data_IF_971728790528
#
_entry.id   IF_971728790528
#
_cell.length_a   1.000
_cell.length_b   1.000
_cell.length_c   1.000
_cell.angle_alpha   90.00
_cell.angle_beta   90.00
_cell.angle_gamma   90.00
#
_symmetry.space_group_name_H-M   'P 1'
#
loop_
_entity.id
_entity.type
_entity.pdbx_description
1 polymer ?
#
# COMPACT_ATOMS: atom_id res chain seq x y z
N UNK A 1 -12.41 12.46 -12.71
CA UNK A 1 -12.15 12.30 -11.10
C UNK A 1 -11.67 11.04 -10.82
N UNK A 2 -10.25 10.55 -10.62
CA UNK A 2 -9.81 9.08 -10.38
C UNK A 2 -10.73 8.04 -9.28
N UNK A 3 -10.96 7.16 -9.41
CA UNK A 3 -11.49 6.33 -9.25
C UNK A 3 -10.35 5.76 -8.29
N UNK A 4 -9.66 5.94 -7.04
CA UNK A 4 -8.78 6.11 -6.37
C UNK A 4 -8.45 4.81 -5.38
N UNK A 5 -10.29 4.67 -5.09
CA UNK A 5 -10.72 3.91 -3.54
C UNK A 5 -10.81 2.34 -4.58
N UNK A 6 -11.01 1.72 -3.51
CA UNK A 6 -10.84 0.09 -4.04
C UNK A 6 -11.54 -0.49 -2.43
N UNK A 7 -12.65 -1.12 -2.75
CA UNK A 7 -13.47 -1.76 -1.51
C UNK A 7 -14.46 -1.07 -1.07
N UNK A 8 -15.25 -1.72 -0.05
CA UNK A 8 -16.13 -1.35 0.80
C UNK A 8 -16.14 -1.01 2.57
N UNK A 9 -15.79 -2.29 3.13
CA UNK A 9 -15.74 -2.62 3.89
C UNK A 9 -14.19 -3.06 4.69
N UNK A 10 -13.33 -3.35 4.04
CA UNK A 10 -11.95 -2.85 3.85
C UNK A 10 -11.89 -2.08 2.64
N UNK A 11 -11.41 -0.69 2.76
CA UNK A 11 -11.33 0.15 1.57
C UNK A 11 -9.61 0.54 1.55
N UNK A 12 -9.04 0.39 0.40
CA UNK A 12 -7.78 1.27 -0.20
C UNK A 12 -8.09 2.53 -0.55
N UNK A 13 -7.30 3.67 -0.50
CA UNK A 13 -7.48 5.00 -1.14
C UNK A 13 -5.90 5.32 -1.67
N UNK A 14 -5.47 5.10 -2.74
CA UNK A 14 -4.28 5.37 -2.87
C UNK A 14 -3.86 6.78 -3.40
N UNK A 15 -2.97 7.28 -3.67
CA UNK A 15 -2.12 8.53 -3.94
C UNK A 15 -0.76 9.18 -4.23
N UNK A 16 -0.47 10.29 -5.19
CA UNK A 16 1.13 10.63 -5.16
C UNK A 16 0.99 10.08 -6.67
N UNK A 17 2.09 10.74 -7.22
CA UNK A 17 2.47 10.48 -8.95
C UNK A 17 3.93 9.56 -8.74
N UNK A 18 4.04 9.04 -10.08
CA UNK A 18 5.65 8.55 -10.09
C UNK A 18 6.90 9.51 -10.48
N UNK A 19 6.72 10.72 -10.28
CA UNK A 19 7.79 11.78 -10.36
C UNK A 19 7.40 13.01 -8.99
N UNK A 20 6.30 12.58 -8.25
CA UNK A 20 5.97 13.25 -6.99
C UNK A 20 7.30 12.98 -5.80
N UNK A 21 7.15 13.51 -5.14
CA UNK A 21 7.82 13.31 -3.87
C UNK A 21 7.52 12.52 -2.84
N UNK A 22 6.73 11.72 -3.16
CA UNK A 22 6.56 10.34 -2.76
C UNK A 22 5.18 9.64 -3.00
N UNK A 23 4.94 8.29 -2.73
CA UNK A 23 3.46 7.59 -3.10
C UNK A 23 3.14 7.00 -1.87
N UNK A 24 2.06 6.74 -1.64
CA UNK A 24 1.48 6.48 -0.27
C UNK A 24 -0.53 5.87 -0.69
N UNK A 25 -0.66 5.29 0.30
CA UNK A 25 -2.45 4.72 0.67
C UNK A 25 -2.76 5.28 2.03
N UNK A 26 -3.86 5.34 2.16
CA UNK A 26 -4.97 4.67 3.53
C UNK A 26 -5.30 3.09 3.23
N UNK A 27 -5.39 2.14 4.49
CA UNK A 27 -5.95 1.33 4.54
C UNK A 27 -7.07 1.51 5.39
N UNK A 28 -8.24 1.33 4.91
CA UNK A 28 -9.29 1.25 6.56
C UNK A 28 -10.25 0.13 6.40
N UNK A 29 -10.49 -0.24 7.45
CA UNK A 29 -10.77 -1.25 7.93
C UNK A 29 -10.11 -2.82 8.35
N UNK A 30 -9.19 -2.46 8.74
CA UNK A 30 -8.56 -3.15 9.65
C UNK A 30 -8.92 -3.60 11.05
N UNK A 31 -9.11 -5.05 10.99
CA UNK A 31 -9.36 -5.35 12.83
C UNK A 31 -8.02 -4.73 13.48
N UNK A 32 -8.48 -4.70 14.89
CA UNK A 32 -7.40 -4.40 16.01
C UNK A 32 -6.35 -5.70 16.07
N UNK A 33 -5.54 -5.45 16.78
CA UNK A 33 -4.70 -6.62 17.15
C UNK A 33 -4.12 -7.30 16.54
N UNK A 34 -4.01 -6.46 15.41
CA UNK A 34 -3.20 -7.46 14.12
C UNK A 34 -1.54 -6.90 14.20
N UNK A 35 -0.86 -7.67 14.53
CA UNK A 35 0.98 -7.06 14.57
C UNK A 35 1.17 -6.33 12.88
N UNK A 36 1.56 -5.74 13.00
CA UNK A 36 1.87 -4.98 11.32
C UNK A 36 3.35 -4.23 11.75
N UNK A 37 4.44 -4.10 10.86
CA UNK A 37 5.42 -3.29 10.99
C UNK A 37 5.78 -3.79 9.14
N UNK A 38 7.26 -2.49 9.24
CA UNK A 38 7.26 -2.27 7.79
C UNK A 38 7.83 -3.32 7.47
N UNK A 39 8.47 -4.63 7.61
CA UNK A 39 9.37 -5.49 7.56
C UNK A 39 7.93 -6.66 6.53
N UNK A 40 7.13 -6.49 7.20
CA UNK A 40 5.82 -7.28 6.20
C UNK A 40 5.17 -6.83 5.33
N UNK A 41 5.72 -5.61 4.74
CA UNK A 41 5.22 -5.33 3.33
C UNK A 41 6.46 -5.02 2.55
N UNK A 42 7.28 -4.37 3.03
CA UNK A 42 8.42 -4.74 2.15
C UNK A 42 8.66 -5.50 1.48
N UNK A 43 8.61 -6.95 2.01
CA UNK A 43 9.12 -8.56 1.19
C UNK A 43 8.50 -8.15 0.53
N UNK A 44 6.97 -8.20 0.03
CA UNK A 44 6.34 -8.26 -1.01
C UNK A 44 5.99 -6.98 -1.82
N UNK A 45 7.35 -6.28 -1.49
CA UNK A 45 7.17 -4.90 -2.40
C UNK A 45 8.75 -5.41 -3.08
N UNK A 46 9.92 -6.06 -2.26
CA UNK A 46 10.93 -6.68 -2.87
C UNK A 46 10.69 -7.48 -3.99
N UNK A 47 9.49 -8.52 -3.96
CA UNK A 47 9.66 -9.66 -4.92
C UNK A 47 8.87 -8.83 -5.99
N UNK A 48 8.54 -7.70 -6.24
CA UNK A 48 8.26 -6.89 -7.85
C UNK A 48 9.60 -6.77 -8.09
N UNK A 49 10.60 -6.65 -8.33
CA UNK A 49 11.88 -5.98 -8.50
C UNK A 49 12.45 -7.60 -8.84
N UNK A 50 12.63 -8.03 -10.25
CA UNK A 50 12.62 -9.51 -10.88
C UNK A 50 14.55 -9.87 -10.33
N UNK A 51 15.17 -8.59 -9.88
CA UNK A 51 16.41 -9.49 -9.63
C UNK A 51 17.37 -8.34 -8.53
N UNK A 52 18.31 -8.63 -7.52
CA UNK A 52 18.75 -8.07 -6.44
C UNK A 52 20.24 -8.46 -7.01
N UNK A 53 20.47 -7.28 -7.82
CA UNK A 53 21.67 -6.76 -8.34
C UNK A 53 22.29 -6.11 -7.76
#
# INVERSE_FOLDING_TARGET
MSGNTYGKLFTVTTFGESHGPALGCIIDGCPPGIELTEADLQRDLDRRKPGTS
#
